data_IF_739229050004
#
_entry.id   IF_739229050004
#
_cell.length_a   1.000
_cell.length_b   1.000
_cell.length_c   1.000
_cell.angle_alpha   90.00
_cell.angle_beta   90.00
_cell.angle_gamma   90.00
#
_symmetry.space_group_name_H-M   'P 1'
#
loop_
_entity.id
_entity.type
_entity.pdbx_description
1 polymer ?
#
# COMPACT_ATOMS: atom_id res chain seq x y z
N UNK A 1 14.31 -28.59 -24.50
CA UNK A 1 13.27 -28.10 -25.52
C UNK A 1 11.79 -27.78 -24.62
N UNK A 2 11.51 -26.92 -24.87
CA UNK A 2 10.72 -26.38 -23.71
C UNK A 2 10.04 -24.42 -23.90
N UNK A 3 9.24 -23.86 -23.02
CA UNK A 3 9.20 -22.82 -22.76
C UNK A 3 10.24 -22.68 -21.42
N UNK A 4 10.55 -21.50 -21.34
CA UNK A 4 11.25 -20.59 -20.47
C UNK A 4 10.13 -19.79 -19.88
N UNK A 5 10.28 -19.51 -18.38
CA UNK A 5 9.06 -18.62 -18.11
C UNK A 5 10.30 -18.49 -16.98
N UNK A 6 10.62 -16.85 -16.88
CA UNK A 6 11.14 -15.94 -15.72
C UNK A 6 10.27 -14.83 -15.00
N UNK A 7 9.88 -15.07 -13.69
CA UNK A 7 8.96 -14.31 -13.44
C UNK A 7 9.75 -13.81 -11.93
N UNK A 8 9.25 -12.84 -11.40
CA UNK A 8 9.72 -12.29 -10.29
C UNK A 8 7.64 -11.48 -9.59
N UNK A 9 7.88 -12.27 -8.75
CA UNK A 9 6.26 -11.64 -7.84
C UNK A 9 6.49 -11.12 -6.77
N UNK A 10 5.53 -9.86 -5.90
CA UNK A 10 5.48 -9.25 -5.35
C UNK A 10 4.21 -9.23 -4.95
N UNK A 11 3.70 -9.51 -3.73
CA UNK A 11 2.35 -9.70 -3.28
C UNK A 11 2.11 -9.33 -1.55
N UNK A 12 1.53 -8.13 -1.64
CA UNK A 12 1.38 -7.81 0.16
C UNK A 12 -0.48 -7.31 0.02
N UNK A 13 -0.63 -7.64 1.17
CA UNK A 13 -2.20 -7.53 1.51
C UNK A 13 -2.06 -6.69 2.79
N UNK A 14 -2.16 -5.57 3.15
CA UNK A 14 -2.21 -5.35 4.43
C UNK A 14 -3.46 -4.55 4.85
N UNK A 15 -4.26 -5.48 5.82
CA UNK A 15 -5.54 -5.50 6.49
C UNK A 15 -5.03 -4.37 8.03
N UNK A 16 -6.11 -3.43 8.70
CA UNK A 16 -5.55 -3.15 9.99
C UNK A 16 -7.55 -3.02 9.53
N UNK A 17 -7.61 -3.66 11.20
CA UNK A 17 -8.95 -3.22 11.81
C UNK A 17 -9.17 -2.50 12.57
N UNK A 18 -9.51 -1.07 12.43
CA UNK A 18 -9.25 -0.01 13.27
C UNK A 18 -8.51 0.35 14.52
N UNK A 19 -7.16 0.98 14.39
CA UNK A 19 -6.60 1.34 15.39
C UNK A 19 -7.47 2.47 16.42
N UNK A 20 -7.62 1.93 17.50
CA UNK A 20 -8.74 2.91 18.80
C UNK A 20 -7.44 3.36 18.79
N UNK A 21 -6.38 4.62 19.03
CA UNK A 21 -5.61 5.20 19.98
C UNK A 21 -6.50 5.70 21.30
N UNK A 22 -5.83 5.43 22.38
CA UNK A 22 -6.84 5.75 23.68
C UNK A 22 -6.52 7.22 23.98
N UNK A 23 -7.47 7.80 24.40
CA UNK A 23 -7.38 9.27 25.32
C UNK A 23 -5.69 9.23 25.77
N UNK A 24 -5.09 10.24 24.95
CA UNK A 24 -3.67 11.20 25.38
C UNK A 24 -4.15 12.06 26.33
N UNK A 25 -4.53 12.15 27.24
CA UNK A 25 -4.74 13.05 28.12
C UNK A 25 -3.67 14.05 28.26
N UNK A 26 -3.56 15.08 27.26
CA UNK A 26 -2.82 16.13 27.43
C UNK A 26 -2.37 16.80 28.80
N UNK A 27 -2.58 15.64 29.87
CA UNK A 27 -2.24 16.38 30.91
C UNK A 27 -0.34 16.74 31.01
N UNK A 28 0.41 16.30 30.11
CA UNK A 28 1.91 16.51 29.86
C UNK A 28 1.89 17.77 29.35
N UNK A 29 0.73 18.75 29.12
CA UNK A 29 1.27 20.29 28.14
C UNK A 29 0.39 21.22 29.23
N UNK A 30 -0.03 21.06 30.31
CA UNK A 30 -1.31 21.78 31.29
C UNK A 30 -2.09 22.06 30.44
N UNK A 31 -2.77 21.58 29.25
CA UNK A 31 -4.09 21.63 28.60
C UNK A 31 -5.21 20.73 29.63
N UNK A 32 -6.01 21.33 30.03
CA UNK A 32 -6.86 21.50 31.00
C UNK A 32 -8.34 20.93 29.89
N UNK A 33 -8.28 20.60 28.98
CA UNK A 33 -9.70 20.58 27.95
C UNK A 33 -9.12 19.04 27.46
N UNK A 34 -9.78 17.72 28.04
CA UNK A 34 -9.73 16.25 27.24
C UNK A 34 -9.89 16.70 25.86
N UNK A 35 -9.43 15.51 25.03
CA UNK A 35 -9.88 15.26 23.63
C UNK A 35 -9.28 13.75 22.96
N UNK A 36 -10.34 13.46 22.26
CA UNK A 36 -9.75 12.38 21.73
C UNK A 36 -9.10 12.37 20.85
N UNK A 37 -7.82 11.82 19.84
CA UNK A 37 -7.43 11.85 18.85
C UNK A 37 -6.83 10.38 18.76
N UNK A 38 -6.99 10.03 17.54
CA UNK A 38 -6.30 8.82 16.81
C UNK A 38 -5.96 9.53 15.50
N UNK A 39 -4.59 8.88 15.09
CA UNK A 39 -3.57 9.30 13.95
C UNK A 39 -3.17 7.88 13.86
N UNK A 40 -2.87 7.21 12.59
CA UNK A 40 -2.31 6.10 11.99
C UNK A 40 -1.43 6.44 10.73
N UNK A 41 -0.03 6.18 10.49
CA UNK A 41 0.75 6.46 9.86
C UNK A 41 0.39 4.95 8.92
N UNK A 42 0.35 4.75 7.64
CA UNK A 42 0.44 3.14 6.74
C UNK A 42 1.38 3.73 5.46
N UNK A 43 2.97 3.17 5.79
CA UNK A 43 3.67 3.44 4.74
C UNK A 43 4.14 2.16 3.99
N UNK A 44 4.14 1.58 2.82
CA UNK A 44 4.32 0.48 2.36
C UNK A 44 4.96 0.70 1.02
N UNK A 45 6.59 0.23 0.45
CA UNK A 45 6.80 -0.14 -0.67
C UNK A 45 7.36 -1.16 -0.97
N UNK A 46 6.45 -1.59 -1.98
CA UNK A 46 6.32 -2.93 -2.75
C UNK A 46 6.90 -3.22 -4.18
N UNK A 47 8.03 -3.67 -4.80
CA UNK A 47 8.68 -4.00 -6.03
C UNK A 47 9.09 -5.35 -6.20
N UNK A 48 8.93 -5.50 -7.81
CA UNK A 48 9.34 -6.41 -8.33
C UNK A 48 10.19 -6.26 -9.43
N UNK A 49 11.41 -7.01 -9.60
CA UNK A 49 12.16 -6.49 -10.12
C UNK A 49 12.95 -8.37 -11.50
N UNK A 50 13.13 -7.61 -12.46
CA UNK A 50 13.85 -9.15 -13.28
C UNK A 50 14.95 -8.21 -14.40
N UNK A 51 15.97 -8.73 -13.96
CA UNK A 51 17.05 -8.43 -14.64
C UNK A 51 17.53 -9.02 -15.62
N UNK A 52 17.78 -9.09 -16.75
CA UNK A 52 18.87 -9.82 -17.87
C UNK A 52 19.98 -9.26 -18.22
N UNK A 53 20.67 -9.77 -17.37
CA UNK A 53 22.48 -9.21 -17.92
C UNK A 53 22.95 -8.66 -19.27
N UNK A 54 23.77 -7.73 -19.61
CA UNK A 54 24.47 -7.82 -20.73
C UNK A 54 25.38 -9.10 -20.85
N UNK A 55 25.37 -9.22 -22.30
CA UNK A 55 25.97 -10.99 -22.53
C UNK A 55 25.88 -12.09 -22.39
N UNK A 56 24.23 -11.73 -21.18
CA UNK A 56 23.74 -13.43 -20.98
C UNK A 56 22.51 -13.58 -22.23
N UNK A 57 22.74 -14.83 -22.33
CA UNK A 57 21.72 -15.56 -23.42
C UNK A 57 20.96 -16.69 -23.33
N UNK A 58 19.34 -16.27 -23.46
CA UNK A 58 18.77 -17.37 -23.24
C UNK A 58 18.08 -17.63 -23.68
N UNK A 59 17.94 -19.30 -24.37
CA UNK A 59 17.19 -19.71 -25.53
C UNK A 59 16.54 -21.34 -25.05
N UNK A 60 15.35 -20.79 -25.86
CA UNK A 60 14.02 -21.85 -25.86
C UNK A 60 13.93 -22.20 -27.04
N UNK A 61 13.23 -23.64 -26.68
CA UNK A 61 12.87 -24.27 -28.04
C UNK A 61 11.51 -23.65 -28.82
N UNK A 62 10.68 -23.21 -27.55
CA UNK A 62 9.86 -22.29 -27.72
C UNK A 62 9.58 -21.04 -27.40
N UNK A 63 8.28 -20.72 -26.62
CA UNK A 63 8.19 -19.53 -25.92
C UNK A 63 9.10 -18.87 -24.42
N UNK A 64 9.78 -18.10 -24.67
CA UNK A 64 10.19 -16.97 -23.19
C UNK A 64 8.90 -16.37 -22.61
N UNK A 65 8.52 -16.59 -21.88
CA UNK A 65 8.03 -15.12 -20.62
C UNK A 65 8.98 -14.71 -19.95
N UNK A 66 9.00 -13.64 -19.68
CA UNK A 66 9.75 -12.46 -18.83
C UNK A 66 8.23 -11.92 -17.97
N UNK A 67 8.47 -12.07 -16.69
CA UNK A 67 7.26 -10.93 -16.25
C UNK A 67 7.84 -10.55 -14.75
N UNK A 68 7.91 -9.16 -14.39
CA UNK A 68 7.61 -8.95 -13.33
C UNK A 68 6.03 -8.69 -12.83
N UNK A 69 5.53 -8.63 -11.41
CA UNK A 69 4.24 -8.14 -11.44
C UNK A 69 4.91 -8.12 -9.83
N UNK A 70 4.11 -6.44 -9.37
CA UNK A 70 3.70 -6.35 -8.19
C UNK A 70 2.28 -5.69 -8.03
N UNK A 71 1.72 -6.59 -6.84
CA UNK A 71 0.52 -6.34 -6.57
C UNK A 71 0.25 -5.84 -4.60
N UNK A 72 -0.34 -4.68 -4.79
CA UNK A 72 -0.66 -4.22 -3.15
C UNK A 72 -2.23 -3.91 -3.47
N UNK A 73 -2.43 -4.14 -1.77
CA UNK A 73 -3.80 -3.84 -1.71
C UNK A 73 -3.22 -3.29 -0.14
N UNK A 74 -3.56 -2.09 0.37
CA UNK A 74 -3.48 -1.12 1.66
C UNK A 74 -5.17 -1.29 1.88
N UNK A 75 -5.89 -1.95 2.58
CA UNK A 75 -7.06 -1.64 3.54
C UNK A 75 -6.81 -1.15 5.29
N UNK A 76 -6.87 0.28 5.27
CA UNK A 76 -6.47 0.81 6.93
C UNK A 76 -8.02 1.75 7.34
N UNK A 77 -7.86 1.19 8.59
CA UNK A 77 -8.84 2.74 9.18
C UNK A 77 -8.49 3.02 10.65
N UNK A 78 -8.97 4.32 10.59
CA UNK A 78 -8.78 4.80 12.41
C UNK A 78 -10.26 5.38 12.80
N UNK A 79 -10.31 4.61 13.90
CA UNK A 79 -11.45 5.39 14.76
C UNK A 79 -11.46 5.84 15.87
N UNK A 80 -11.95 7.20 16.25
CA UNK A 80 -12.19 6.92 17.99
C UNK A 80 -13.57 7.00 18.44
N UNK A 81 -13.28 6.22 19.80
CA UNK A 81 -14.51 6.20 20.62
C UNK A 81 -13.88 7.19 21.24
N UNK A 82 -15.41 7.60 21.69
CA UNK A 82 -15.91 8.72 22.99
C UNK A 82 -15.63 7.64 24.46
N UNK A 83 -14.61 8.23 25.00
CA UNK A 83 -14.66 7.10 25.94
C UNK A 83 -15.34 8.12 27.26
N UNK A 84 -16.63 7.80 27.60
CA UNK A 84 -17.60 8.37 28.69
C UNK A 84 -16.64 7.92 30.24
N UNK A 85 -15.51 8.18 30.25
CA UNK A 85 -15.06 8.33 31.75
C UNK A 85 -15.97 9.41 32.49
N UNK A 86 -16.65 8.98 33.53
CA UNK A 86 -17.42 10.04 34.62
C UNK A 86 -16.36 11.24 35.02
N UNK A 87 -15.25 10.70 35.17
CA UNK A 87 -14.12 11.41 36.03
C UNK A 87 -13.99 12.81 35.41
N UNK A 88 -13.69 12.33 34.04
CA UNK A 88 -13.83 13.71 33.22
C UNK A 88 -14.68 14.86 33.04
N UNK A 89 -16.08 14.36 32.96
CA UNK A 89 -17.23 14.91 33.08
C UNK A 89 -17.58 16.39 33.47
N UNK A 90 -17.26 15.98 35.02
CA UNK A 90 -17.35 17.00 36.27
C UNK A 90 -16.36 18.47 36.03
N UNK A 91 -15.21 18.40 34.98
CA UNK A 91 -14.22 19.47 35.28
C UNK A 91 -14.08 20.75 34.02
N UNK A 92 -15.03 19.85 32.68
CA UNK A 92 -14.62 20.92 31.33
C UNK A 92 -16.11 20.70 30.92
N UNK A 93 -17.67 21.15 31.39
CA UNK A 93 -18.60 21.55 30.60
C UNK A 93 -18.71 20.81 29.32
N UNK A 94 -18.60 19.60 29.35
CA UNK A 94 -18.86 18.81 28.41
C UNK A 94 -18.18 18.92 26.84
N UNK A 95 -17.19 19.42 26.87
CA UNK A 95 -16.80 19.75 25.67
C UNK A 95 -16.03 18.71 25.29
N UNK A 96 -15.73 17.81 24.54
CA UNK A 96 -14.52 16.83 24.84
C UNK A 96 -14.62 16.66 22.56
N UNK A 97 -13.76 17.33 22.02
CA UNK A 97 -13.38 17.20 20.90
C UNK A 97 -12.55 15.84 20.40
N UNK A 98 -13.30 15.33 19.27
CA UNK A 98 -12.52 14.02 18.71
C UNK A 98 -12.18 14.10 17.01
N UNK A 99 -11.01 14.05 17.12
CA UNK A 99 -10.01 13.87 16.12
C UNK A 99 -9.59 12.52 15.49
N UNK A 100 -10.16 11.99 14.25
CA UNK A 100 -9.29 10.73 13.48
C UNK A 100 -8.82 11.16 12.47
N UNK A 101 -7.48 10.67 12.18
CA UNK A 101 -6.70 11.16 11.13
C UNK A 101 -5.93 9.92 10.98
N UNK A 102 -5.73 9.42 9.54
CA UNK A 102 -5.18 8.51 8.61
C UNK A 102 -4.40 8.61 7.55
N UNK A 103 -3.26 8.33 7.13
CA UNK A 103 -2.47 8.62 5.97
C UNK A 103 -2.17 7.39 5.42
N UNK A 104 -2.10 7.07 4.26
CA UNK A 104 -1.52 5.89 3.35
C UNK A 104 -1.03 6.65 2.63
N UNK A 105 0.45 5.83 2.44
CA UNK A 105 1.64 5.87 1.40
C UNK A 105 1.96 4.55 1.04
N UNK A 106 1.10 4.56 -0.12
CA UNK A 106 1.76 2.96 -0.83
C UNK A 106 2.01 2.96 -2.28
N UNK A 107 3.59 2.60 -2.42
CA UNK A 107 4.26 2.62 -3.09
C UNK A 107 4.56 1.35 -4.08
N UNK A 108 4.33 1.30 -5.46
CA UNK A 108 4.18 -0.12 -6.01
C UNK A 108 5.34 0.08 -6.75
N UNK A 109 5.89 -0.78 -7.37
CA UNK A 109 6.69 -1.05 -8.68
C UNK A 109 6.90 -2.39 -9.27
N UNK A 110 6.80 -2.33 -10.81
CA UNK A 110 7.12 -3.91 -11.42
C UNK A 110 8.14 -3.49 -12.37
N UNK A 111 9.64 -3.84 -12.77
CA UNK A 111 10.19 -3.70 -13.79
C UNK A 111 11.27 -4.68 -14.24
N UNK A 112 11.29 -4.75 -15.82
CA UNK A 112 12.21 -5.63 -16.36
C UNK A 112 13.30 -4.90 -17.34
N UNK A 113 14.16 -5.42 -16.76
CA UNK A 113 15.84 -5.04 -17.55
C UNK A 113 15.99 -6.22 -18.22
N UNK A 114 15.93 -6.21 -19.57
CA UNK A 114 16.41 -6.59 -20.24
C UNK A 114 17.85 -6.04 -21.58
N UNK A 115 18.58 -6.66 -21.00
CA UNK A 115 19.98 -6.47 -21.69
C UNK A 115 21.04 -7.47 -22.42
N UNK A 116 20.57 -8.78 -21.93
CA UNK A 116 20.67 -9.98 -22.59
C UNK A 116 19.83 -10.47 -24.24
N UNK A 117 20.18 -11.32 -24.64
CA UNK A 117 20.11 -11.74 -25.71
C UNK A 117 18.48 -12.69 -25.25
N UNK A 118 17.89 -12.88 -25.65
CA UNK A 118 16.28 -13.41 -25.75
C UNK A 118 16.02 -14.52 -27.18
N UNK A 119 16.23 -15.82 -27.20
CA UNK A 119 16.20 -16.30 -28.86
C UNK A 119 15.23 -17.33 -28.72
N UNK A 120 14.14 -17.49 -29.22
CA UNK A 120 12.94 -18.81 -29.30
C UNK A 120 13.14 -19.44 -30.60
N UNK A 121 13.39 -20.84 -30.61
CA UNK A 121 13.76 -21.19 -31.48
C UNK A 121 12.26 -22.38 -32.33
N UNK A 122 11.27 -21.32 -31.77
CA UNK A 122 10.02 -22.25 -31.90
C UNK A 122 9.79 -22.36 -33.90
N UNK A 123 9.38 -23.40 -34.33
CA UNK A 123 9.38 -23.26 -35.84
C UNK A 123 7.83 -23.30 -36.38
N UNK A 124 6.63 -22.43 -35.18
CA UNK A 124 6.00 -21.71 -36.20
C UNK A 124 5.10 -20.47 -35.46
N UNK A 125 4.66 -19.65 -36.25
CA UNK A 125 4.22 -18.21 -35.19
C UNK A 125 3.25 -19.00 -33.93
N UNK A 126 2.67 -19.92 -33.42
CA UNK A 126 2.25 -19.88 -32.22
C UNK A 126 3.17 -20.58 -30.97
N UNK A 127 4.20 -21.17 -31.69
CA UNK A 127 5.58 -21.27 -30.52
C UNK A 127 6.86 -21.04 -30.45
N UNK A 128 6.74 -19.32 -31.23
CA UNK A 128 8.13 -18.84 -31.48
C UNK A 128 7.88 -17.08 -30.65
N UNK A 129 6.79 -17.12 -29.54
CA UNK A 129 6.79 -15.91 -28.88
C UNK A 129 7.77 -15.45 -27.84
N UNK A 130 8.18 -14.67 -27.65
CA UNK A 130 8.74 -13.62 -26.83
C UNK A 130 7.93 -12.77 -26.10
N UNK A 131 7.75 -13.12 -24.99
CA UNK A 131 6.73 -11.76 -24.04
C UNK A 131 7.25 -11.52 -23.07
N UNK A 132 7.44 -10.12 -22.97
CA UNK A 132 8.17 -9.22 -21.69
C UNK A 132 6.93 -8.47 -21.26
N UNK A 133 6.76 -8.61 -19.66
CA UNK A 133 5.69 -7.84 -19.20
C UNK A 133 5.73 -7.40 -17.96
N UNK A 134 5.54 -5.84 -17.73
CA UNK A 134 5.60 -5.60 -15.99
C UNK A 134 4.13 -5.03 -15.99
N UNK A 135 3.82 -5.36 -14.34
CA UNK A 135 2.69 -5.75 -14.40
C UNK A 135 2.58 -5.00 -12.62
N UNK A 136 2.06 -3.72 -12.44
CA UNK A 136 2.23 -2.99 -11.15
C UNK A 136 0.48 -2.78 -11.01
N UNK A 137 -0.03 -2.73 -9.88
CA UNK A 137 -1.38 -2.35 -9.24
C UNK A 137 -1.41 -2.47 -7.71
N UNK A 138 -1.86 -0.88 -7.56
CA UNK A 138 -1.69 -0.67 -6.32
C UNK A 138 -3.13 0.00 -5.81
N UNK A 139 -3.76 -0.79 -4.59
CA UNK A 139 -5.25 -0.43 -3.76
C UNK A 139 -5.33 0.19 -2.99
N UNK A 140 -5.58 1.63 -2.63
CA UNK A 140 -5.64 2.18 -1.19
C UNK A 140 -7.35 2.13 -0.95
N UNK A 141 -7.41 1.46 0.21
CA UNK A 141 -8.41 2.27 0.77
C UNK A 141 -8.43 2.41 2.39
N UNK A 142 -8.57 3.58 2.66
CA UNK A 142 -8.34 4.46 3.76
C UNK A 142 -9.42 5.04 4.48
N UNK A 143 -10.21 4.66 5.80
CA UNK A 143 -11.10 5.15 6.55
C UNK A 143 -10.80 6.01 7.97
N UNK A 144 -11.36 7.31 7.94
CA UNK A 144 -11.25 7.80 9.20
C UNK A 144 -12.82 7.73 9.77
N UNK A 145 -13.19 7.29 11.00
CA UNK A 145 -14.01 7.63 12.07
C UNK A 145 -13.91 8.45 13.05
N UNK A 146 -14.86 9.56 13.27
CA UNK A 146 -14.42 10.14 14.21
C UNK A 146 -15.98 10.30 15.07
N UNK A 147 -16.07 9.97 16.29
CA UNK A 147 -17.28 9.46 16.80
C UNK A 147 -17.80 10.34 18.05
N UNK A 148 -18.50 11.12 18.45
CA UNK A 148 -19.13 11.67 19.37
C UNK A 148 -20.43 11.37 20.40
N UNK A 149 -20.15 11.07 21.31
CA UNK A 149 -21.66 10.41 22.40
C UNK A 149 -22.54 11.65 21.94
N UNK A 150 -21.88 12.73 22.54
CA UNK A 150 -22.65 14.07 22.77
C UNK A 150 -22.58 14.87 21.12
N UNK A 151 -24.30 15.14 20.66
CA UNK A 151 -24.37 16.05 19.40
C UNK A 151 -23.36 17.11 19.16
N UNK A 152 -23.42 17.79 20.69
CA UNK A 152 -23.33 18.89 20.14
C UNK A 152 -21.14 19.09 20.25
N UNK A 153 -20.64 18.10 20.89
CA UNK A 153 -19.08 18.22 20.38
C UNK A 153 -18.62 18.04 18.89
N UNK A 154 -17.82 19.05 18.25
CA UNK A 154 -17.03 18.79 17.11
C UNK A 154 -16.49 17.27 16.99
N UNK A 155 -16.36 16.82 16.00
CA UNK A 155 -15.87 15.65 15.64
C UNK A 155 -14.79 15.93 14.08
N UNK A 156 -13.40 15.77 13.76
CA UNK A 156 -13.11 15.88 12.51
C UNK A 156 -12.70 14.05 12.28
N UNK A 157 -12.91 13.69 10.53
CA UNK A 157 -12.12 12.65 10.37
C UNK A 157 -11.83 13.05 9.33
N UNK A 158 -10.37 12.45 9.03
CA UNK A 158 -9.32 12.84 7.70
C UNK A 158 -8.66 11.35 7.44
N UNK A 159 -9.22 10.97 6.17
CA UNK A 159 -8.51 9.97 5.51
C UNK A 159 -7.82 10.38 4.54
N UNK A 160 -6.49 10.46 3.99
CA UNK A 160 -5.35 10.31 3.19
C UNK A 160 -4.90 9.26 2.89
N UNK A 161 -5.15 9.13 1.28
CA UNK A 161 -4.73 7.76 0.71
C UNK A 161 -3.54 8.55 -0.50
N UNK A 162 -2.12 8.60 -0.45
CA UNK A 162 -1.43 8.35 -1.47
C UNK A 162 -0.99 7.15 -2.30
N UNK A 163 -0.65 7.10 -3.37
CA UNK A 163 0.36 5.59 -4.15
C UNK A 163 0.64 6.30 -5.66
N UNK A 164 1.57 5.53 -5.72
CA UNK A 164 2.84 5.53 -6.55
C UNK A 164 2.57 3.86 -7.58
N UNK A 165 2.23 4.07 -8.55
CA UNK A 165 2.44 2.66 -9.14
C UNK A 165 2.83 2.65 -10.94
N UNK A 166 4.53 2.09 -10.65
CA UNK A 166 5.18 1.94 -11.58
C UNK A 166 5.26 1.10 -12.49
N UNK A 167 5.11 0.83 -13.58
CA UNK A 167 5.37 -0.30 -14.71
C UNK A 167 6.34 0.03 -15.83
N UNK A 168 7.40 -0.57 -15.81
CA UNK A 168 8.67 -0.43 -16.69
C UNK A 168 9.50 -1.30 -17.45
N UNK A 169 9.61 -1.30 -18.91
CA UNK A 169 10.50 -2.26 -19.53
C UNK A 169 11.83 -1.64 -19.91
N UNK A 170 12.53 -2.27 -20.00
CA UNK A 170 13.89 -1.31 -20.61
C UNK A 170 14.59 -2.80 -21.36
N UNK A 171 14.61 -1.90 -22.86
CA UNK A 171 15.21 -2.94 -23.59
C UNK A 171 16.16 -2.16 -24.06
N UNK A 172 17.53 -2.74 -23.53
CA UNK A 172 19.05 -2.75 -23.91
C UNK A 172 19.88 -3.41 -25.08
N UNK A 173 19.71 -3.40 -25.98
CA UNK A 173 20.59 -4.61 -26.76
C UNK A 173 22.06 -4.41 -26.46
#
# INVERSE_FOLDING_TARGET
VGNINIKAVSDSNFVTSSFNVFNIGMTLLGATTPFNFAAYPVMTDIYSNVDIAKGSKITAGNKINVKADTYSVVNAGVSTSSISTKAALHSAGNYIPSIATIYVDNNTGATVNVAGELVSKGTSESNSAISVNAVSENRISASATAANKNNNNPALALAIGKGKNDALINVNP
#
